data_IF_191921911641
#
_entry.id   IF_191921911641
#
_cell.length_a   1.000
_cell.length_b   1.000
_cell.length_c   1.000
_cell.angle_alpha   90.00
_cell.angle_beta   90.00
_cell.angle_gamma   90.00
#
_symmetry.space_group_name_H-M   'P 1'
#
loop_
_entity.id
_entity.type
_entity.pdbx_description
1 polymer ?
#
# COMPACT_ATOMS: atom_id res chain seq x y z
N UNK A 1 10.32 -27.84 15.32
CA UNK A 1 10.20 -26.66 14.11
C UNK A 1 9.01 -25.80 14.21
N UNK A 2 8.78 -25.33 15.24
CA UNK A 2 7.36 -24.39 15.03
C UNK A 2 7.97 -23.25 14.17
N UNK A 3 6.97 -23.25 12.86
CA UNK A 3 6.89 -21.76 11.48
C UNK A 3 6.25 -21.20 12.43
N UNK A 4 6.21 -19.88 13.18
CA UNK A 4 5.06 -19.20 13.77
C UNK A 4 4.45 -18.60 12.07
N UNK A 5 3.31 -19.13 11.91
CA UNK A 5 2.33 -18.43 10.98
C UNK A 5 3.06 -16.73 10.94
N UNK A 6 3.71 -16.54 10.40
CA UNK A 6 3.94 -14.87 10.04
C UNK A 6 2.61 -14.48 9.52
N UNK A 7 2.14 -13.23 10.87
CA UNK A 7 0.74 -12.71 10.16
C UNK A 7 0.58 -12.39 8.67
N UNK A 8 -0.54 -12.62 9.29
CA UNK A 8 -0.55 -12.14 7.34
C UNK A 8 -0.60 -10.03 7.26
N UNK A 9 0.16 -9.88 6.60
CA UNK A 9 0.52 -8.66 7.54
C UNK A 9 0.74 -7.67 5.92
N UNK A 10 -0.76 -7.34 6.51
CA UNK A 10 -1.25 -6.75 5.42
C UNK A 10 -1.21 -5.20 5.84
N UNK A 11 -0.03 -4.95 4.50
CA UNK A 11 0.36 -2.92 4.89
C UNK A 11 -0.74 -2.46 4.21
N UNK A 12 -0.79 -1.46 5.27
CA UNK A 12 -1.80 -0.66 4.67
C UNK A 12 -1.48 0.59 5.08
N UNK A 13 -1.43 1.70 4.15
CA UNK A 13 -1.15 3.04 3.70
C UNK A 13 -2.38 4.08 4.12
N UNK A 14 -2.44 4.84 4.59
CA UNK A 14 -3.29 6.04 4.90
C UNK A 14 -2.80 7.06 4.00
N UNK A 15 -3.49 7.44 2.79
CA UNK A 15 -3.37 8.93 2.21
C UNK A 15 -4.58 10.17 2.79
N UNK A 16 -3.68 11.34 3.08
CA UNK A 16 -4.79 12.68 3.52
C UNK A 16 -3.92 13.58 3.60
N UNK A 17 -5.13 14.28 2.89
CA UNK A 17 -4.54 15.92 2.78
C UNK A 17 -3.96 16.32 1.71
N UNK A 18 -4.48 15.11 0.24
CA UNK A 18 -4.29 15.61 -0.95
C UNK A 18 -5.63 15.84 -1.72
N UNK A 19 -5.18 17.35 -2.85
CA UNK A 19 -6.43 17.74 -3.39
C UNK A 19 -7.49 16.74 -3.85
N UNK A 20 -8.78 17.34 -3.61
CA UNK A 20 -9.93 16.36 -3.81
C UNK A 20 -10.36 16.41 -5.36
N UNK A 21 -9.32 17.03 -6.07
CA UNK A 21 -9.06 16.71 -7.64
C UNK A 21 -8.50 15.20 -8.18
N UNK A 22 -7.77 14.74 -6.67
CA UNK A 22 -6.78 13.31 -6.98
C UNK A 22 -8.09 12.45 -7.63
N UNK A 23 -7.51 11.54 -7.92
CA UNK A 23 -8.88 10.15 -8.88
C UNK A 23 -8.04 9.16 -8.70
N UNK A 24 -8.72 8.05 -8.57
CA UNK A 24 -8.33 6.39 -7.91
C UNK A 24 -7.24 6.39 -8.92
N UNK A 25 -7.10 6.92 -10.46
CA UNK A 25 -6.18 6.59 -11.40
C UNK A 25 -5.01 7.11 -11.26
N UNK A 26 -5.14 8.42 -10.64
CA UNK A 26 -3.42 8.96 -9.72
C UNK A 26 -3.10 8.33 -9.05
N UNK A 27 -3.49 7.81 -7.77
CA UNK A 27 -3.12 6.93 -6.58
C UNK A 27 -2.48 5.82 -7.40
N UNK A 28 -3.58 5.63 -8.60
CA UNK A 28 -2.68 3.93 -9.15
C UNK A 28 -2.24 3.89 -9.35
N UNK A 29 -1.78 5.25 -10.53
CA UNK A 29 -0.54 5.82 -11.33
C UNK A 29 0.41 5.69 -10.47
N UNK A 30 0.86 6.51 -9.32
CA UNK A 30 1.35 6.08 -8.15
C UNK A 30 2.20 5.02 -7.63
N UNK A 31 0.84 3.88 -7.40
CA UNK A 31 1.51 3.05 -6.89
C UNK A 31 1.66 1.60 -8.16
N UNK A 32 1.88 2.00 -9.17
CA UNK A 32 1.43 1.24 -10.62
C UNK A 32 2.71 0.53 -10.65
N UNK A 33 3.81 0.68 -9.90
CA UNK A 33 5.21 -0.02 -9.85
C UNK A 33 4.59 -1.26 -8.49
N UNK A 34 4.12 -1.27 -7.88
CA UNK A 34 3.19 -2.27 -7.03
C UNK A 34 2.26 -3.37 -7.61
N UNK A 35 1.19 -2.58 -8.60
CA UNK A 35 0.24 -3.33 -9.08
C UNK A 35 0.58 -4.60 -9.68
N UNK A 36 1.80 -4.51 -9.83
CA UNK A 36 2.54 -6.47 -10.50
C UNK A 36 2.91 -7.16 -9.57
N UNK A 37 3.49 -6.49 -8.34
CA UNK A 37 4.00 -6.83 -7.33
C UNK A 37 3.62 -7.89 -6.47
N UNK A 38 3.37 -9.07 -6.27
CA UNK A 38 3.14 -10.29 -5.28
C UNK A 38 1.76 -10.30 -5.24
N UNK A 39 0.69 -9.60 -5.69
CA UNK A 39 -1.08 -9.63 -5.54
C UNK A 39 -1.22 -8.44 -5.78
N UNK A 40 -0.62 -7.81 -5.77
CA UNK A 40 -0.95 -6.38 -6.20
C UNK A 40 -1.45 -5.37 -4.79
N UNK A 41 -2.31 -4.21 -5.25
CA UNK A 41 -3.21 -3.42 -3.91
C UNK A 41 -4.57 -2.83 -4.20
N UNK A 42 -4.84 -2.92 -3.16
CA UNK A 42 -6.77 -2.17 -3.54
C UNK A 42 -6.57 -1.00 -2.15
N UNK A 43 -7.51 0.07 -3.29
CA UNK A 43 -7.56 1.17 -3.29
C UNK A 43 -9.27 1.34 -2.36
N UNK A 44 -9.10 2.24 -0.89
CA UNK A 44 -10.19 2.62 -0.34
C UNK A 44 -10.22 3.58 -0.25
N UNK A 45 -11.34 4.62 -0.29
CA UNK A 45 -11.70 5.95 -0.78
C UNK A 45 -12.67 5.87 0.79
N UNK A 46 -11.88 6.71 1.83
CA UNK A 46 -12.67 7.38 3.18
C UNK A 46 -13.37 8.44 3.04
N UNK A 47 -13.02 9.65 2.28
CA UNK A 47 -13.43 10.85 1.87
C UNK A 47 -13.11 11.45 0.51
N UNK A 48 -13.11 12.50 0.01
CA UNK A 48 -12.94 13.44 -1.00
C UNK A 48 -11.03 14.00 -0.92
N UNK A 49 -10.92 13.85 0.00
CA UNK A 49 -9.43 14.14 0.73
C UNK A 49 -8.76 13.08 1.40
N UNK A 50 -9.15 11.85 1.51
CA UNK A 50 -8.46 10.76 2.60
C UNK A 50 -8.79 9.35 1.50
N UNK A 51 -8.26 8.51 1.89
CA UNK A 51 -7.98 7.40 1.13
C UNK A 51 -6.65 5.77 1.83
N UNK A 52 -7.09 5.11 1.48
CA UNK A 52 -6.27 3.96 2.50
C UNK A 52 -6.16 3.14 0.80
N UNK A 53 -4.73 2.45 1.17
CA UNK A 53 -4.12 1.72 -0.05
C UNK A 53 -3.86 0.46 1.10
N UNK A 54 -4.13 -0.71 0.45
CA UNK A 54 -4.12 -2.03 1.74
C UNK A 54 -3.30 -2.98 0.39
N UNK A 55 -2.41 -3.38 0.70
CA UNK A 55 -1.46 -4.26 -0.07
C UNK A 55 -1.59 -5.64 0.30
N UNK A 56 -1.72 -6.52 -0.35
CA UNK A 56 -1.80 -8.11 -0.34
C UNK A 56 -0.80 -8.57 0.14
N UNK A 57 0.73 -8.17 -0.18
CA UNK A 57 2.43 -8.68 0.21
C UNK A 57 3.05 -8.23 1.58
N UNK A 58 3.57 -8.21 2.77
CA UNK A 58 4.19 -7.51 3.56
C UNK A 58 5.66 -7.37 3.27
N UNK A 59 5.92 -7.64 2.13
CA UNK A 59 7.45 -7.98 1.94
C UNK A 59 7.82 -6.55 0.76
N UNK A 60 6.96 -6.09 0.31
CA UNK A 60 6.67 -4.94 -0.42
C UNK A 60 7.35 -4.02 0.15
N UNK A 61 7.09 -3.94 1.46
CA UNK A 61 7.33 -2.66 2.98
C UNK A 61 8.97 -2.85 3.19
N UNK A 62 9.85 -3.43 2.78
CA UNK A 62 10.91 -3.47 3.35
C UNK A 62 12.03 -2.05 2.65
N UNK A 63 11.79 -1.11 3.20
CA UNK A 63 12.29 0.04 3.08
C UNK A 63 13.79 -0.63 3.97
N UNK A 64 14.96 -0.21 3.00
CA UNK A 64 15.98 -0.25 2.83
C UNK A 64 16.53 0.32 3.63
N UNK A 65 16.69 0.15 5.30
CA UNK A 65 17.49 0.98 6.05
C UNK A 65 18.67 0.48 5.56
N UNK A 66 19.52 2.01 5.03
CA UNK A 66 20.60 1.73 4.49
C UNK A 66 21.38 2.50 5.92
N UNK A 67 21.80 1.32 6.47
CA UNK A 67 22.90 0.85 7.39
C UNK A 67 23.91 0.33 7.33
N UNK A 68 24.78 1.39 6.98
CA UNK A 68 26.36 1.70 7.20
C UNK A 68 27.12 1.63 6.15
#
# INVERSE_FOLDING_TARGET
>A
MFTPLSPLSTRILSLSGFPPQLKTRDIQAVFSAWEDDNGGFRIKWVDDTNAMVIFSDPSTGEERRAGK
#
